data_IF_675454214208
#
_entry.id   IF_675454214208
#
_cell.length_a   1.000
_cell.length_b   1.000
_cell.length_c   1.000
_cell.angle_alpha   90.00
_cell.angle_beta   90.00
_cell.angle_gamma   90.00
#
_symmetry.space_group_name_H-M   'P 1'
#
loop_
_entity.id
_entity.type
_entity.pdbx_description
1 polymer ?
#
# COMPACT_ATOMS: atom_id res chain seq x y z
N UNK A 1 53.64 33.80 47.89
CA UNK A 1 53.05 34.18 46.85
C UNK A 1 52.79 33.20 45.35
N UNK A 2 51.32 34.03 44.88
CA UNK A 2 50.40 33.14 44.42
C UNK A 2 50.86 33.02 42.45
N UNK A 3 51.37 31.55 42.08
CA UNK A 3 50.90 32.09 40.88
C UNK A 3 49.81 31.01 40.00
N UNK A 4 48.78 31.48 39.77
CA UNK A 4 47.57 31.54 38.82
C UNK A 4 47.76 32.34 38.67
N UNK A 5 47.71 32.85 36.81
CA UNK A 5 47.46 33.32 35.48
C UNK A 5 47.94 32.71 34.58
N UNK A 6 47.43 31.68 34.10
CA UNK A 6 47.90 30.89 32.84
C UNK A 6 46.66 29.91 32.66
N UNK A 7 45.68 30.67 31.39
CA UNK A 7 45.70 29.86 30.64
C UNK A 7 43.92 28.78 30.81
N UNK A 8 42.85 29.70 31.15
CA UNK A 8 41.83 29.56 30.35
C UNK A 8 41.26 29.52 29.29
N UNK A 9 41.55 28.64 28.13
CA UNK A 9 40.66 28.42 27.19
C UNK A 9 39.65 27.16 27.16
N UNK A 10 38.47 28.04 27.02
CA UNK A 10 37.40 26.83 26.90
C UNK A 10 37.15 26.29 25.46
N UNK A 11 37.83 25.06 25.24
CA UNK A 11 37.75 24.26 24.38
C UNK A 11 35.96 24.08 23.90
N UNK A 12 35.68 24.88 23.31
CA UNK A 12 34.16 24.77 22.82
C UNK A 12 33.80 23.41 22.10
N UNK A 13 33.69 22.63 22.78
CA UNK A 13 33.15 21.18 22.56
C UNK A 13 31.71 21.64 21.76
N UNK A 14 31.47 21.72 20.23
CA UNK A 14 30.40 22.06 19.84
C UNK A 14 29.85 20.34 19.70
N UNK A 15 28.63 20.72 20.42
CA UNK A 15 27.83 19.49 20.26
C UNK A 15 26.95 19.80 18.78
N UNK A 16 27.19 19.37 18.41
CA UNK A 16 26.69 19.35 16.91
C UNK A 16 25.24 18.35 17.03
N UNK A 17 24.35 18.59 17.77
CA UNK A 17 22.81 18.02 17.65
C UNK A 17 22.49 17.61 16.19
N UNK A 18 22.86 16.61 15.87
CA UNK A 18 22.59 15.74 14.79
C UNK A 18 21.08 16.27 14.41
N UNK A 19 20.92 17.23 13.44
CA UNK A 19 19.54 17.41 13.01
C UNK A 19 19.03 16.55 12.68
N UNK A 20 17.70 15.84 13.77
CA UNK A 20 17.16 14.83 13.25
C UNK A 20 16.24 14.93 11.91
N UNK A 21 16.93 14.47 10.74
CA UNK A 21 15.87 14.70 9.66
C UNK A 21 14.28 14.48 9.87
N UNK A 22 13.45 14.94 9.44
CA UNK A 22 12.70 14.99 10.03
C UNK A 22 11.82 13.84 9.20
N UNK A 23 11.10 12.71 10.41
CA UNK A 23 10.79 11.57 9.47
C UNK A 23 9.56 11.92 8.69
N UNK A 24 9.45 10.95 7.60
CA UNK A 24 8.27 10.82 6.80
C UNK A 24 7.08 11.20 7.57
N UNK A 25 6.41 12.39 6.57
CA UNK A 25 5.11 12.60 7.64
C UNK A 25 4.11 11.39 7.61
N UNK A 26 4.46 10.23 7.27
CA UNK A 26 3.74 9.39 7.27
C UNK A 26 4.05 8.92 8.46
N UNK A 27 4.73 8.96 9.28
CA UNK A 27 5.06 8.84 11.19
C UNK A 27 4.12 8.70 11.60
N UNK A 28 2.89 9.76 11.50
CA UNK A 28 1.80 9.75 12.19
C UNK A 28 0.71 9.03 11.91
N UNK A 29 0.24 8.83 12.50
CA UNK A 29 -0.92 7.53 12.11
C UNK A 29 -2.49 8.19 12.49
N UNK A 30 -2.25 9.19 13.26
CA UNK A 30 -4.09 10.18 13.31
C UNK A 30 -3.82 11.44 13.07
N UNK A 31 -3.05 12.04 11.61
CA UNK A 31 -2.95 13.04 11.35
C UNK A 31 -4.20 13.56 10.79
N UNK A 32 -4.59 15.04 11.14
CA UNK A 32 -5.91 15.86 10.85
C UNK A 32 -6.27 15.52 9.02
N UNK A 33 -7.62 14.48 9.49
CA UNK A 33 -8.46 14.67 7.92
C UNK A 33 -7.70 13.40 7.41
N UNK A 34 -6.83 12.45 7.93
CA UNK A 34 -6.80 11.12 7.44
C UNK A 34 -7.31 9.66 7.60
N UNK A 35 -7.68 9.53 6.29
CA UNK A 35 -8.81 8.22 6.65
C UNK A 35 -7.66 6.90 6.00
N UNK A 36 -8.37 6.09 6.39
CA UNK A 36 -7.75 4.66 5.83
C UNK A 36 -9.11 3.62 4.93
N UNK A 37 -8.88 3.16 3.71
CA UNK A 37 -9.55 2.61 3.67
C UNK A 37 -9.21 1.25 3.35
N UNK A 38 -9.61 0.59 4.46
CA UNK A 38 -9.34 -1.10 5.02
C UNK A 38 -9.79 -2.36 4.30
N UNK A 39 -9.12 -2.69 3.65
CA UNK A 39 -9.55 -3.65 2.20
C UNK A 39 -9.08 -5.37 3.45
N UNK A 40 -8.97 -6.23 2.58
CA UNK A 40 -8.91 -7.68 3.42
C UNK A 40 -9.52 -8.69 3.28
N UNK A 41 -8.96 -9.94 3.53
CA UNK A 41 -9.66 -11.00 3.20
C UNK A 41 -9.56 -12.20 4.34
N UNK A 42 -9.36 -11.68 5.68
CA UNK A 42 -8.51 -12.70 6.94
C UNK A 42 -7.05 -13.39 6.59
N UNK A 43 -6.36 -13.38 5.30
CA UNK A 43 -5.18 -13.53 5.11
C UNK A 43 -4.13 -13.14 4.80
N UNK A 44 -4.61 -11.07 4.27
CA UNK A 44 -3.77 -10.32 4.02
C UNK A 44 -4.76 -8.97 4.54
N UNK A 45 -3.81 -7.40 4.74
CA UNK A 45 -5.02 -6.76 5.30
C UNK A 45 -3.84 -5.72 4.78
N UNK A 46 -4.70 -4.70 4.42
CA UNK A 46 -4.20 -3.64 2.88
C UNK A 46 -5.41 -2.22 3.71
N UNK A 47 -4.39 -0.89 4.19
CA UNK A 47 -4.95 0.12 4.24
C UNK A 47 -4.84 0.82 3.47
N UNK A 48 -5.66 1.49 2.66
CA UNK A 48 -5.26 2.74 1.78
C UNK A 48 -5.75 3.94 2.91
N UNK A 49 -4.38 5.06 2.63
CA UNK A 49 -3.91 5.85 3.19
C UNK A 49 -4.75 6.95 2.05
N UNK A 50 -6.24 7.71 2.98
CA UNK A 50 -6.65 9.20 2.40
C UNK A 50 -5.87 10.23 3.15
N UNK A 51 -4.93 10.96 2.50
CA UNK A 51 -4.06 12.11 3.32
C UNK A 51 -4.85 13.30 2.81
N UNK A 52 -5.14 14.02 3.06
CA UNK A 52 -5.47 15.25 2.29
C UNK A 52 -4.93 16.71 2.73
N UNK A 53 -3.97 16.49 2.78
CA UNK A 53 -2.40 17.48 2.69
C UNK A 53 -1.40 16.53 2.23
N UNK A 54 -0.25 17.53 1.88
CA UNK A 54 1.06 16.43 1.92
C UNK A 54 1.70 16.64 3.23
N UNK A 55 1.49 17.03 4.20
CA UNK A 55 2.08 17.23 5.15
C UNK A 55 1.04 16.33 5.81
N UNK A 56 0.14 15.85 6.03
CA UNK A 56 -0.90 14.84 6.61
C UNK A 56 -0.34 13.13 6.34
N UNK A 57 0.95 13.00 5.18
CA UNK A 57 1.49 12.29 4.76
C UNK A 57 1.21 11.71 3.36
N UNK A 58 1.54 10.64 2.86
CA UNK A 58 1.27 9.97 1.38
C UNK A 58 0.05 9.68 1.06
N UNK A 59 -0.41 10.58 0.53
CA UNK A 59 -2.08 10.23 -0.07
C UNK A 59 -1.58 8.90 -1.42
N UNK A 60 -2.66 7.84 -1.16
CA UNK A 60 -3.07 6.68 -1.72
C UNK A 60 -1.78 5.73 -1.15
N UNK A 61 -0.99 5.91 -0.14
CA UNK A 61 -0.02 5.47 0.11
C UNK A 61 -0.82 4.14 0.76
N UNK A 62 0.05 2.77 0.59
CA UNK A 62 -0.23 1.60 1.27
C UNK A 62 -0.03 0.78 2.52
N UNK A 63 -0.54 0.90 3.39
CA UNK A 63 -0.22 0.02 5.06
C UNK A 63 -0.93 -1.12 4.64
N UNK A 64 0.61 -2.01 4.61
CA UNK A 64 0.22 -3.47 4.17
C UNK A 64 0.69 -4.61 5.97
N UNK A 65 0.04 -5.45 6.15
CA UNK A 65 -0.28 -6.07 7.44
C UNK A 65 -0.19 -7.99 7.42
N UNK A 66 -0.02 -8.79 7.79
CA UNK A 66 -0.37 -9.30 8.41
C UNK A 66 -1.33 -9.72 9.29
N UNK A 67 -2.52 -9.94 9.06
CA UNK A 67 -3.81 -10.06 9.67
C UNK A 67 -3.66 -10.27 11.32
N UNK A 68 -2.98 -11.78 11.41
CA UNK A 68 -2.63 -12.04 12.73
C UNK A 68 -1.66 -11.10 13.32
N UNK A 69 -0.95 -10.19 13.05
CA UNK A 69 -0.01 -9.27 13.64
C UNK A 69 -0.27 -8.21 13.32
N UNK A 70 -1.42 -7.69 13.66
CA UNK A 70 -2.13 -6.21 13.46
C UNK A 70 -1.03 -5.34 13.91
N UNK A 71 -0.25 -4.24 13.24
CA UNK A 71 0.85 -2.91 13.95
C UNK A 71 0.49 -1.76 13.54
N UNK A 72 0.97 -1.02 14.71
CA UNK A 72 1.05 0.69 13.95
C UNK A 72 1.41 0.85 12.82
N UNK A 73 1.14 2.08 11.95
CA UNK A 73 1.45 2.08 10.89
C UNK A 73 2.80 2.05 10.45
N UNK A 74 3.83 2.69 11.32
CA UNK A 74 5.29 2.35 11.23
C UNK A 74 5.91 0.99 11.37
N UNK A 75 5.10 -0.30 11.88
CA UNK A 75 5.28 -1.50 11.67
C UNK A 75 4.74 -2.28 10.82
N UNK A 76 4.31 -1.56 10.06
CA UNK A 76 3.58 -2.13 8.70
C UNK A 76 4.71 -2.68 7.81
N UNK A 77 4.47 -3.90 6.85
CA UNK A 77 5.48 -4.26 6.38
C UNK A 77 6.24 -3.99 5.08
N UNK A 78 5.64 -2.45 4.54
CA UNK A 78 5.97 -1.29 3.96
C UNK A 78 6.24 -0.31 4.04
N UNK A 79 6.39 -0.04 5.34
CA UNK A 79 6.76 1.77 5.88
C UNK A 79 8.27 1.34 5.60
N UNK A 80 9.07 2.39 5.82
CA UNK A 80 10.34 2.70 4.93
C UNK A 80 10.22 4.28 6.24
N UNK A 81 11.40 4.46 7.24
CA UNK A 81 11.53 5.57 8.22
C UNK A 81 12.47 6.84 7.16
N UNK A 82 12.56 6.75 5.80
CA UNK A 82 12.98 8.16 5.08
C UNK A 82 11.36 8.66 4.39
N UNK A 83 10.96 7.38 3.46
CA UNK A 83 9.99 7.83 2.43
C UNK A 83 8.56 7.13 3.24
N UNK A 84 8.22 7.17 3.95
CA UNK A 84 7.35 6.60 4.81
C UNK A 84 6.43 5.58 4.05
N UNK A 85 4.95 5.77 3.09
CA UNK A 85 4.54 5.33 2.69
C UNK A 85 4.35 5.38 0.71
N UNK A 86 5.15 6.48 0.83
CA UNK A 86 5.40 7.10 -0.88
C UNK A 86 5.74 6.05 -1.78
N UNK A 87 6.75 5.23 -1.37
CA UNK A 87 7.20 3.89 -2.34
C UNK A 87 6.03 2.98 -2.58
N UNK A 88 4.85 3.19 -2.24
CA UNK A 88 4.09 2.22 -1.93
C UNK A 88 3.05 2.56 -2.90
N UNK A 89 3.16 3.69 -3.72
CA UNK A 89 2.19 5.01 -4.58
C UNK A 89 2.44 3.82 -5.78
N UNK A 90 1.67 3.99 -6.96
CA UNK A 90 1.67 3.49 -8.11
C UNK A 90 2.77 5.02 -8.62
N UNK A 91 3.67 4.91 -9.48
CA UNK A 91 3.84 5.73 -10.63
C UNK A 91 4.00 5.70 -11.62
N UNK A 92 3.22 6.97 -12.72
CA UNK A 92 3.52 6.90 -14.18
C UNK A 92 4.87 7.99 -14.39
N UNK A 93 5.82 7.02 -15.27
CA UNK A 93 6.71 7.84 -15.66
C UNK A 93 6.32 8.11 -17.77
N UNK A 94 6.26 9.72 -17.56
CA UNK A 94 5.90 9.83 -19.61
C UNK A 94 7.45 10.87 -19.17
N UNK A 95 8.08 10.17 -20.13
CA UNK A 95 9.31 10.49 -20.36
C UNK A 95 10.54 10.80 -18.78
N UNK A 96 10.71 12.08 -18.18
CA UNK A 96 12.20 12.44 -16.88
C UNK A 96 11.09 12.22 -16.15
N UNK A 97 9.68 12.29 -15.69
CA UNK A 97 9.42 13.03 -14.79
C UNK A 97 8.16 11.99 -14.24
N UNK A 98 8.44 11.72 -13.07
CA UNK A 98 7.34 10.53 -12.55
C UNK A 98 6.74 11.71 -11.72
N UNK A 99 5.31 10.79 -12.18
CA UNK A 99 4.02 11.41 -11.53
C UNK A 99 3.02 10.14 -10.81
N UNK A 100 2.32 10.65 -9.47
CA UNK A 100 1.56 9.88 -8.68
C UNK A 100 0.60 10.46 -8.20
N UNK A 101 -0.31 9.57 -7.94
CA UNK A 101 -1.54 10.24 -6.81
C UNK A 101 -1.07 11.25 -5.83
N UNK A 102 -1.86 12.83 -5.79
CA UNK A 102 -1.68 13.58 -5.03
C UNK A 102 -2.71 14.34 -3.95
N UNK A 103 -2.52 14.81 -2.89
CA UNK A 103 -3.76 15.10 -2.58
C UNK A 103 -4.39 16.50 -3.21
N UNK A 104 -5.92 16.39 -3.71
CA UNK A 104 -6.43 17.30 -4.09
C UNK A 104 -6.27 17.10 -5.72
N UNK A 105 -5.58 15.87 -5.90
CA UNK A 105 -5.45 15.58 -7.82
C UNK A 105 -5.78 13.95 -8.00
N UNK A 106 -6.04 13.49 -6.76
CA UNK A 106 -6.61 11.68 -6.72
C UNK A 106 -8.13 12.21 -5.88
N UNK A 107 -8.62 10.73 -6.79
CA UNK A 107 -9.96 10.72 -5.50
C UNK A 107 -10.02 9.25 -4.68
N UNK A 108 -10.05 8.85 -3.82
CA UNK A 108 -10.41 7.33 -3.34
C UNK A 108 -11.39 6.91 -2.95
N UNK A 109 -12.36 5.68 -3.63
CA UNK A 109 -14.06 5.70 -3.23
C UNK A 109 -13.84 3.72 -3.05
N UNK A 110 -15.04 3.56 -2.40
CA UNK A 110 -15.11 2.35 -2.19
C UNK A 110 -16.20 2.11 -3.19
N UNK A 111 -15.69 0.59 -3.93
CA UNK A 111 -16.75 0.59 -4.80
C UNK A 111 -16.69 -1.56 -4.87
N UNK A 112 -18.04 -2.12 -5.35
CA UNK A 112 -18.19 -3.40 -5.24
C UNK A 112 -18.19 -3.70 -6.44
N UNK A 113 -17.29 -3.99 -7.17
CA UNK A 113 -18.17 -5.07 -9.00
C UNK A 113 -17.97 -6.35 -8.33
N UNK A 114 -19.11 -6.87 -8.85
CA UNK A 114 -19.82 -7.70 -8.32
C UNK A 114 -19.72 -8.36 -7.19
N UNK A 115 -19.78 -7.28 -6.23
CA UNK A 115 -20.01 -7.26 -5.16
C UNK A 115 -18.82 -7.96 -3.96
N UNK A 116 -17.80 -7.47 -4.88
CA UNK A 116 -16.11 -7.79 -4.40
C UNK A 116 -16.26 -6.52 -4.04
N UNK A 117 -15.18 -6.29 -2.10
CA UNK A 117 -15.13 -4.81 -1.76
C UNK A 117 -13.40 -4.36 -2.48
N UNK A 118 -13.81 -3.76 -3.80
CA UNK A 118 -12.52 -3.16 -4.09
C UNK A 118 -12.12 -1.16 -3.74
N UNK A 119 -11.06 -0.66 -2.99
CA UNK A 119 -10.79 0.62 -3.17
C UNK A 119 -10.47 0.94 -4.47
N UNK A 120 -10.97 2.22 -5.30
CA UNK A 120 -10.63 2.57 -6.08
C UNK A 120 -10.10 4.05 -5.98
N UNK A 121 -8.79 4.15 -6.89
CA UNK A 121 -8.01 5.29 -7.13
C UNK A 121 -8.26 6.25 -8.85
N UNK A 122 -8.74 7.39 -8.57
CA UNK A 122 -9.02 7.80 -9.75
C UNK A 122 -7.74 9.11 -9.79
N UNK A 123 -6.62 9.18 -10.43
CA UNK A 123 -5.83 10.48 -11.04
C UNK A 123 -6.00 10.65 -12.54
N UNK A 124 -5.22 12.16 -12.47
CA UNK A 124 -4.46 12.04 -13.86
C UNK A 124 -3.32 12.58 -13.72
N UNK A 125 -2.56 12.12 -14.64
CA UNK A 125 -1.10 12.85 -15.07
C UNK A 125 -0.31 12.88 -16.50
N UNK A 126 -0.15 14.06 -17.32
CA UNK A 126 0.66 13.59 -18.25
C UNK A 126 0.07 13.51 -19.55
N UNK A 127 -1.23 13.73 -19.53
CA UNK A 127 -2.20 13.12 -20.56
C UNK A 127 -2.85 11.42 -20.35
N UNK A 128 -2.62 11.03 -19.71
CA UNK A 128 -3.97 10.05 -19.23
C UNK A 128 -4.61 10.20 -17.84
N UNK A 129 -5.29 9.62 -17.59
CA UNK A 129 -6.44 8.70 -16.86
C UNK A 129 -6.13 7.93 -16.35
N UNK A 130 -5.64 7.61 -15.10
CA UNK A 130 -5.61 6.20 -14.10
C UNK A 130 -6.37 5.85 -13.32
N UNK A 131 -6.90 4.91 -13.57
CA UNK A 131 -7.74 4.52 -12.72
C UNK A 131 -6.98 3.27 -11.61
N UNK A 132 -7.05 2.81 -10.42
CA UNK A 132 -6.47 1.68 -9.71
C UNK A 132 -7.37 0.62 -8.89
N UNK A 133 -7.66 -0.30 -9.45
CA UNK A 133 -8.62 -0.83 -8.93
C UNK A 133 -7.83 -1.96 -7.48
N UNK A 134 -8.09 -1.72 -6.39
CA UNK A 134 -7.59 -2.52 -5.56
C UNK A 134 -8.49 -3.35 -4.43
N UNK A 135 -8.25 -4.67 -4.80
CA UNK A 135 -9.08 -5.83 -4.26
C UNK A 135 -8.33 -6.86 -3.25
N UNK A 136 -8.51 -7.52 -2.73
CA UNK A 136 -8.10 -8.88 -2.17
C UNK A 136 -8.58 -10.36 -2.38
N UNK A 137 -8.55 -10.84 -3.15
CA UNK A 137 -9.29 -11.84 -3.77
C UNK A 137 -9.40 -13.19 -2.78
N UNK A 138 -10.61 -13.80 -2.67
CA UNK A 138 -10.97 -14.97 -1.79
C UNK A 138 -9.62 -16.18 -1.90
N UNK A 139 -9.82 -16.18 -0.68
CA UNK A 139 -9.12 -17.79 -0.59
C UNK A 139 -7.16 -17.51 -0.47
N UNK A 140 -7.02 -16.60 -0.73
CA UNK A 140 -5.64 -16.11 -1.33
C UNK A 140 -4.51 -15.00 -0.19
N UNK A 141 -3.38 -15.08 0.02
CA UNK A 141 -3.11 -13.98 0.89
C UNK A 141 -2.71 -13.12 -0.05
N UNK A 142 -3.12 -12.52 -1.27
CA UNK A 142 -2.76 -11.14 -2.43
C UNK A 142 -3.63 -10.17 -2.69
N UNK A 143 -2.81 -8.77 -2.55
CA UNK A 143 -3.71 -7.88 -3.45
C UNK A 143 -3.40 -7.94 -4.71
N UNK A 144 -4.27 -7.71 -5.43
CA UNK A 144 -4.47 -7.07 -6.96
C UNK A 144 -4.48 -5.79 -6.84
N UNK A 145 -4.05 -4.87 -7.86
CA UNK A 145 -4.07 -3.73 -7.98
C UNK A 145 -4.22 -3.82 -9.83
N UNK A 146 -5.29 -3.72 -10.42
CA UNK A 146 -5.74 -3.41 -11.47
C UNK A 146 -5.36 -1.93 -12.06
N UNK A 147 -4.60 -1.74 -12.95
CA UNK A 147 -4.44 0.04 -13.26
C UNK A 147 -4.88 -0.19 -14.84
N UNK A 148 -6.11 0.61 -14.88
CA UNK A 148 -6.24 0.87 -16.32
C UNK A 148 -5.73 2.39 -16.57
N UNK A 149 -5.26 2.41 -18.14
CA UNK A 149 -5.00 4.09 -18.27
C UNK A 149 -5.66 4.35 -19.53
N UNK A 150 -6.30 5.25 -19.60
CA UNK A 150 -6.79 5.95 -20.61
C UNK A 150 -6.31 7.51 -20.87
N UNK A 151 -5.56 7.00 -22.49
CA UNK A 151 -4.75 8.30 -22.85
C UNK A 151 -3.92 8.03 -24.07
N UNK A 152 -2.95 8.85 -24.55
CA UNK A 152 -2.56 8.59 -25.66
C UNK A 152 -0.69 8.78 -25.66
N UNK A 153 0.19 8.03 -26.11
CA UNK A 153 1.36 8.06 -25.98
C UNK A 153 2.14 6.84 -25.41
N UNK A 154 3.54 6.85 -25.31
CA UNK A 154 4.20 5.71 -24.19
C UNK A 154 4.39 6.12 -22.95
N UNK A 155 4.27 5.48 -22.07
CA UNK A 155 4.53 5.91 -20.51
C UNK A 155 4.96 4.34 -19.96
N UNK A 156 5.77 4.19 -19.12
CA UNK A 156 5.81 3.18 -17.78
C UNK A 156 4.96 3.24 -16.50
N UNK A 157 4.39 2.49 -15.98
CA UNK A 157 3.80 2.10 -14.81
C UNK A 157 5.02 1.77 -13.80
N UNK A 158 5.07 1.57 -12.81
CA UNK A 158 6.10 1.34 -12.12
C UNK A 158 5.41 1.34 -10.70
N UNK A 159 5.50 -0.12 -10.00
CA UNK A 159 5.57 -0.57 -8.72
C UNK A 159 6.70 -0.81 -7.96
N UNK A 160 6.80 0.01 -6.57
CA UNK A 160 8.05 -0.83 -5.97
C UNK A 160 7.77 -1.72 -4.35
N UNK A 161 8.54 -2.68 -4.49
CA UNK A 161 8.78 -3.61 -3.66
C UNK A 161 9.71 -2.49 -2.30
N UNK A 162 9.16 -1.86 -1.68
CA UNK A 162 9.98 -1.45 -0.55
C UNK A 162 9.94 -1.64 0.83
N UNK A 163 10.24 -3.11 1.05
CA UNK A 163 9.53 -3.53 2.75
C UNK A 163 10.84 -2.69 3.78
N UNK A 164 9.82 -3.12 5.18
CA UNK A 164 10.46 -2.56 6.27
C UNK A 164 11.93 -2.42 6.72
N UNK A 165 12.91 -2.07 6.83
CA UNK A 165 14.35 -2.46 6.70
C UNK A 165 14.42 -3.37 8.56
N UNK A 166 13.06 -2.97 9.55
CA UNK A 166 13.41 -3.99 11.03
C UNK A 166 12.45 -4.51 10.42
N UNK A 167 11.84 -5.29 9.68
CA UNK A 167 10.89 -6.59 9.56
C UNK A 167 11.75 -7.66 8.53
N UNK A 168 12.21 -6.96 7.33
CA UNK A 168 12.60 -7.88 6.48
C UNK A 168 14.49 -7.60 6.49
N UNK A 169 14.93 -8.46 6.20
CA UNK A 169 16.67 -8.58 6.38
C UNK A 169 17.32 -8.95 4.69
N UNK A 170 15.96 -9.85 4.21
CA UNK A 170 16.49 -10.70 3.29
C UNK A 170 15.70 -9.73 1.56
N UNK A 171 16.59 -10.06 0.67
CA UNK A 171 16.05 -8.94 -0.75
C UNK A 171 16.29 -9.82 -1.97
N UNK A 172 15.35 -10.23 -3.11
CA UNK A 172 15.98 -10.59 -4.28
C UNK A 172 14.94 -10.37 -5.32
N UNK A 173 16.00 -10.06 -6.84
CA UNK A 173 15.32 -9.81 -7.61
C UNK A 173 15.48 -10.81 -9.30
N UNK A 174 14.28 -11.42 -8.88
CA UNK A 174 14.12 -12.16 -10.28
C UNK A 174 13.66 -11.42 -11.40
N UNK A 175 15.03 -11.38 -12.45
CA UNK A 175 14.98 -10.48 -13.73
C UNK A 175 14.16 -11.49 -14.61
N UNK A 176 14.26 -12.94 -14.34
CA UNK A 176 13.56 -13.36 -15.36
C UNK A 176 12.26 -13.80 -15.65
N UNK A 177 11.78 -13.74 -14.29
CA UNK A 177 10.31 -13.85 -14.24
C UNK A 177 9.41 -12.37 -13.51
N UNK A 178 10.76 -11.21 -13.38
CA UNK A 178 9.71 -10.13 -13.07
C UNK A 178 9.37 -10.03 -12.19
N UNK A 179 9.55 -10.26 -11.32
CA UNK A 179 9.27 -10.56 -8.86
C UNK A 179 10.46 -10.34 -8.74
N UNK A 180 10.10 -9.37 -7.52
CA UNK A 180 10.69 -8.78 -6.25
C UNK A 180 10.46 -9.94 -5.12
N UNK A 181 10.92 -9.97 -4.17
CA UNK A 181 10.92 -10.65 -3.28
C UNK A 181 11.33 -9.64 -1.55
N UNK A 182 10.85 -10.11 -0.69
CA UNK A 182 12.11 -9.97 0.59
C UNK A 182 11.75 -10.78 1.97
N UNK A 183 12.50 -11.75 2.15
CA UNK A 183 12.45 -12.11 3.45
C UNK A 183 12.68 -11.79 4.81
N UNK A 184 11.87 -12.65 5.93
CA UNK A 184 12.60 -11.94 7.21
C UNK A 184 11.39 -12.75 7.87
N UNK A 185 10.61 -11.81 8.91
CA UNK A 185 9.47 -12.04 9.95
C UNK A 185 8.53 -12.58 9.03
N UNK A 186 8.06 -11.98 7.40
CA UNK A 186 7.40 -12.11 7.12
C UNK A 186 8.08 -12.30 5.29
N UNK A 187 7.36 -13.12 4.68
CA UNK A 187 7.74 -13.24 2.98
C UNK A 187 6.63 -12.41 2.42
N UNK A 188 7.38 -11.53 1.48
CA UNK A 188 6.50 -10.84 0.50
C UNK A 188 7.09 -10.65 -0.95
N UNK A 189 6.04 -11.03 -1.63
CA UNK A 189 6.48 -10.27 -3.45
C UNK A 189 5.78 -9.36 -3.84
N UNK A 190 6.54 -8.97 -4.72
CA UNK A 190 5.49 -8.22 -6.14
C UNK A 190 6.18 -8.59 -7.52
N UNK A 191 5.06 -8.79 -8.35
CA UNK A 191 5.31 -9.08 -9.58
C UNK A 191 4.34 -8.88 -10.25
N UNK A 192 4.18 -8.85 -11.84
CA UNK A 192 3.12 -8.26 -12.86
C UNK A 192 2.66 -9.20 -13.69
N UNK A 193 1.66 -9.29 -14.08
CA UNK A 193 1.15 -9.89 -14.94
C UNK A 193 2.02 -9.61 -16.46
N UNK A 194 1.55 -8.45 -17.03
CA UNK A 194 2.13 -8.00 -18.18
C UNK A 194 3.92 -7.92 -18.46
N UNK A 195 4.25 -8.26 -19.38
CA UNK A 195 6.05 -8.00 -19.68
C UNK A 195 6.51 -6.96 -18.65
N UNK A 196 7.10 -7.01 -18.23
CA UNK A 196 7.50 -6.05 -17.03
C UNK A 196 8.99 -6.63 -16.93
N UNK A 197 9.69 -5.00 -16.70
CA UNK A 197 11.68 -5.49 -16.09
C UNK A 197 11.73 -5.05 -15.08
N UNK A 198 12.52 -5.42 -13.95
CA UNK A 198 12.57 -5.06 -13.02
C UNK A 198 14.04 -3.86 -12.61
N UNK A 199 13.72 -2.90 -12.35
CA UNK A 199 14.90 -1.99 -12.02
C UNK A 199 14.92 -1.56 -10.76
N UNK A 200 16.32 -1.97 -9.97
CA UNK A 200 16.41 -2.31 -8.40
C UNK A 200 15.01 -2.55 -8.11
N UNK A 201 14.47 -1.94 -7.02
CA UNK A 201 13.51 -2.36 -6.59
C UNK A 201 12.00 -2.00 -7.16
N UNK A 202 11.70 -1.60 -7.95
CA UNK A 202 10.98 -1.13 -8.75
C UNK A 202 10.60 -2.49 -10.17
N UNK A 203 9.17 -2.80 -10.18
CA UNK A 203 8.65 -3.04 -11.50
C UNK A 203 7.85 -2.48 -12.56
N UNK A 204 8.84 -2.38 -13.61
CA UNK A 204 8.24 -0.91 -14.69
C UNK A 204 7.75 -2.17 -15.66
N UNK A 205 6.52 -1.92 -15.70
CA UNK A 205 5.49 -2.46 -17.47
C UNK A 205 5.80 -1.23 -18.39
N UNK A 206 5.39 -1.25 -19.42
CA UNK A 206 5.52 -0.06 -20.93
C UNK A 206 4.51 -0.39 -21.13
N UNK A 207 3.76 0.98 -21.37
CA UNK A 207 2.23 1.24 -21.36
C UNK A 207 2.04 1.81 -22.84
N UNK A 208 0.78 1.34 -24.06
CA UNK A 208 1.04 2.59 -24.91
C UNK A 208 -0.60 2.76 -24.99
N UNK A 209 -0.79 4.35 -24.76
CA UNK A 209 -2.48 4.58 -25.20
C UNK A 209 -3.27 3.99 -24.36
N UNK A 210 -4.21 3.44 -24.85
CA UNK A 210 -5.26 2.83 -23.89
C UNK A 210 -4.42 1.32 -23.21
N UNK A 211 -4.66 1.17 -22.02
CA UNK A 211 -4.07 -0.14 -21.72
C UNK A 211 -4.53 -0.74 -20.29
N UNK A 212 -4.60 -1.74 -19.80
CA UNK A 212 -4.65 -2.64 -18.59
C UNK A 212 -3.35 -3.10 -18.17
N UNK A 213 -2.88 -3.01 -17.22
CA UNK A 213 -2.13 -3.28 -16.06
C UNK A 213 -2.10 -4.06 -15.01
N UNK A 214 -1.59 -5.12 -14.14
CA UNK A 214 -1.82 -5.90 -12.86
C UNK A 214 -0.48 -6.00 -12.71
N UNK A 215 -0.47 -5.10 -11.15
CA UNK A 215 0.81 -5.78 -9.99
C UNK A 215 0.03 -6.60 -9.23
N UNK A 216 0.43 -8.02 -8.54
CA UNK A 216 0.16 -8.29 -7.98
C UNK A 216 1.31 -8.71 -6.41
N UNK A 217 0.70 -7.90 -5.50
CA UNK A 217 1.94 -7.93 -4.34
C UNK A 217 1.21 -9.73 -3.56
N UNK A 218 2.23 -10.16 -2.92
CA UNK A 218 1.18 -11.51 -2.13
C UNK A 218 2.11 -11.27 -0.90
N UNK A 219 1.84 -12.09 0.39
CA UNK A 219 2.13 -12.28 1.51
C UNK A 219 2.52 -13.59 1.60
N UNK A 220 3.35 -13.94 2.37
CA UNK A 220 3.53 -15.90 3.19
C UNK A 220 3.72 -16.48 2.21
N UNK A 221 3.60 -16.86 1.28
CA UNK A 221 3.03 -17.75 -0.34
C UNK A 221 3.74 -17.19 -1.26
N UNK A 222 5.37 -17.65 -1.24
CA UNK A 222 6.34 -17.98 -2.26
C UNK A 222 5.49 -18.26 -3.52
N UNK A 223 6.02 -17.67 -4.49
CA UNK A 223 6.16 -18.20 -5.78
C UNK A 223 4.56 -18.47 -6.11
N UNK A 224 3.39 -17.86 -5.42
CA UNK A 224 2.30 -17.60 -6.07
C UNK A 224 1.89 -16.72 -7.55
N UNK A 225 1.07 -17.52 -8.36
CA UNK A 225 1.11 -16.79 -9.02
C UNK A 225 -1.03 -16.87 -9.17
N UNK A 226 -1.15 -16.01 -9.04
CA UNK A 226 -2.67 -15.39 -9.27
C UNK A 226 -3.43 -14.86 -10.87
N UNK A 227 -4.36 -15.30 -11.44
CA UNK A 227 -5.02 -14.67 -12.42
C UNK A 227 -6.39 -13.87 -11.79
N UNK A 228 -6.50 -12.91 -11.87
CA UNK A 228 -7.51 -11.77 -11.42
C UNK A 228 -8.66 -12.70 -11.83
N UNK A 229 -8.34 -12.80 -13.21
CA UNK A 229 -10.11 -13.34 -13.88
C UNK A 229 -10.58 -14.26 -13.48
N UNK A 230 -9.84 -15.68 -13.15
CA UNK A 230 -10.12 -16.76 -12.82
C UNK A 230 -10.74 -16.79 -11.51
N UNK A 231 -10.09 -15.60 -10.45
CA UNK A 231 -10.29 -15.35 -8.53
C UNK A 231 -11.45 -14.53 -8.72
N UNK A 232 -12.09 -13.70 -9.64
CA UNK A 232 -13.20 -12.84 -9.58
C UNK A 232 -14.64 -13.38 -9.38
N UNK A 233 -14.91 -14.56 -10.07
CA UNK A 233 -16.26 -15.03 -9.86
C UNK A 233 -15.99 -15.73 -8.04
N UNK A 234 -15.36 -16.73 -7.60
CA UNK A 234 -14.72 -17.32 -6.65
C UNK A 234 -15.29 -16.48 -5.85
N UNK A 235 -14.27 -15.23 -5.74
CA UNK A 235 -14.17 -13.93 -4.82
C UNK A 235 -15.85 -13.40 -4.28
N UNK A 236 -16.39 -13.01 -5.34
CA UNK A 236 -17.65 -12.51 -5.49
C UNK A 236 -18.83 -13.29 -4.74
N UNK A 237 -18.54 -14.78 -5.03
CA UNK A 237 -19.36 -15.33 -4.13
C UNK A 237 -18.93 -16.02 -2.65
N UNK A 238 -17.89 -15.73 -2.39
CA UNK A 238 -17.06 -15.14 -1.33
C UNK A 238 -18.26 -14.44 -0.47
N UNK A 239 -17.57 -13.12 -1.00
CA UNK A 239 -18.18 -11.78 -0.19
C UNK A 239 -19.71 -11.43 -0.42
N UNK A 240 -20.44 -12.27 -1.05
CA UNK A 240 -21.51 -12.51 -1.33
C UNK A 240 -22.13 -12.91 0.27
N UNK A 241 -21.66 -14.49 -0.22
CA UNK A 241 -21.40 -15.65 1.62
C UNK A 241 -21.56 -14.54 3.01
N UNK A 242 -20.52 -13.89 2.59
CA UNK A 242 -20.14 -12.95 3.96
C UNK A 242 -20.72 -11.61 4.36
N UNK A 243 -21.65 -11.09 3.06
CA UNK A 243 -22.06 -9.82 2.87
C UNK A 243 -23.79 -9.76 3.25
N UNK A 244 -24.25 -11.36 3.13
CA UNK A 244 -25.01 -11.68 3.85
C UNK A 244 -24.96 -11.78 5.77
N UNK A 245 -25.94 -10.53 6.16
CA UNK A 245 -26.86 -10.95 7.46
C UNK A 245 -28.23 -10.69 7.32
N UNK A 246 -29.17 -11.80 7.94
CA UNK A 246 -30.51 -11.99 8.44
C UNK A 246 -30.99 -12.38 9.52
N UNK A 247 -31.37 -11.53 10.63
CA UNK A 247 -31.76 -11.65 11.63
C UNK A 247 -32.99 -11.69 12.00
N UNK A 248 -33.75 -11.33 10.98
CA UNK A 248 -35.16 -10.85 11.23
C UNK A 248 -35.70 -9.91 11.45
N UNK A 249 -34.84 -8.99 12.71
CA UNK A 249 -35.33 -8.05 12.66
C UNK A 249 -34.75 -6.63 11.73
N UNK A 250 -35.39 -5.83 11.48
CA UNK A 250 -34.66 -5.14 10.46
C UNK A 250 -34.08 -3.72 10.61
N UNK A 251 -34.24 -3.71 11.89
CA UNK A 251 -33.25 -2.49 12.84
C UNK A 251 -31.87 -2.89 12.52
N UNK A 252 -31.59 -4.39 13.09
CA UNK A 252 -30.27 -4.83 12.79
C UNK A 252 -29.93 -5.12 11.41
N UNK A 253 -30.96 -5.10 10.66
CA UNK A 253 -30.27 -5.85 9.02
C UNK A 253 -30.37 -4.87 8.27
N UNK A 254 -30.20 -3.30 8.95
CA UNK A 254 -30.40 -2.23 8.54
C UNK A 254 -29.30 -2.03 9.12
N UNK A 255 -28.75 -1.65 9.66
CA UNK A 255 -27.84 -1.52 10.64
C UNK A 255 -26.27 -2.25 10.35
N UNK A 256 -26.43 -3.60 9.79
CA UNK A 256 -25.74 -4.58 9.76
C UNK A 256 -25.06 -4.37 7.71
N UNK A 257 -26.30 -3.82 7.05
CA UNK A 257 -25.58 -3.53 5.75
C UNK A 257 -25.08 -2.20 5.32
N UNK A 258 -25.73 -1.06 6.60
CA UNK A 258 -25.06 0.11 7.02
C UNK A 258 -23.50 0.02 7.14
N UNK A 259 -23.08 -0.98 8.01
CA UNK A 259 -21.58 -1.46 8.58
C UNK A 259 -20.92 -2.31 7.67
N UNK A 260 -21.35 -2.55 6.29
CA UNK A 260 -20.59 -3.72 5.27
C UNK A 260 -19.83 -2.95 5.13
N UNK A 261 -19.11 -2.39 5.10
CA UNK A 261 -18.17 -0.95 4.69
C UNK A 261 -16.74 -1.38 5.88
N UNK A 262 -16.11 -2.03 5.87
CA UNK A 262 -14.98 -1.78 6.36
C UNK A 262 -14.82 -2.99 7.54
N UNK A 263 -15.48 -3.26 8.13
CA UNK A 263 -15.62 -4.46 9.38
C UNK A 263 -14.75 -5.60 9.41
N UNK A 264 -15.08 -6.45 7.95
CA UNK A 264 -14.55 -7.44 7.84
C UNK A 264 -13.27 -7.47 7.16
N UNK A 265 -12.67 -6.41 6.62
CA UNK A 265 -11.63 -6.47 5.78
C UNK A 265 -10.26 -6.70 7.18
N UNK A 266 -11.08 -6.21 8.26
CA UNK A 266 -9.94 -6.27 9.26
C UNK A 266 -10.20 -7.06 10.44
N UNK A 267 -10.75 -8.45 10.37
CA UNK A 267 -10.62 -9.91 10.82
C UNK A 267 -10.08 -10.40 10.03
N UNK A 268 -9.31 -11.22 10.91
CA UNK A 268 -8.16 -12.48 10.49
C UNK A 268 -8.86 -13.77 10.32
N UNK A 269 -8.25 -14.53 10.23
CA UNK A 269 -8.63 -15.82 9.03
C UNK A 269 -8.88 -16.85 10.54
N UNK A 270 -8.11 -16.16 11.67
CA UNK A 270 -8.19 -17.03 13.23
C UNK A 270 -9.12 -16.04 13.93
N UNK A 271 -9.50 -15.30 13.36
CA UNK A 271 -10.99 -14.55 14.29
C UNK A 271 -9.80 -13.00 15.01
N UNK A 272 -9.14 -12.99 14.85
CA UNK A 272 -8.23 -11.82 15.69
C UNK A 272 -8.67 -10.81 14.81
N UNK A 273 -9.25 -9.67 16.00
CA UNK A 273 -9.28 -8.11 15.04
C UNK A 273 -8.39 -7.10 15.76
N UNK A 274 -8.28 -6.10 15.26
CA UNK A 274 -7.80 -5.00 15.88
C UNK A 274 -8.93 -4.13 16.50
N UNK A 275 -9.30 -3.69 17.98
CA UNK A 275 -9.72 -3.43 18.69
C UNK A 275 -9.90 -1.62 18.28
N UNK A 276 -8.95 -1.02 17.70
CA UNK A 276 -9.54 -0.06 17.67
C UNK A 276 -8.51 0.86 19.17
#
# INVERSE_FOLDING_TARGET
MKRRDLLLTPSAVAILAAAQTPGAPDTQTNAHGTEYFLLGNGLITIGVQSAPVPEAGSHCGLVVMSPDHMNRKTGSLLWHSRSGLADTRLTLWSGAKPSSPKPGQAEIEWTYPDGVPTVRIRWAAEGYRITEDLWCPAGHPALIRRVTLEGAGEARLSATLRPNPLLFDEYDVDRQRARLSAGGYHHVELYALEPARTVDRSLEIRVTGNSVAHFIFTLDSPGLAVDPAALRAPSSAYWRGCSALSTGDPGLDHLFRASGHGIRAVVSGTGKMDGG
#
